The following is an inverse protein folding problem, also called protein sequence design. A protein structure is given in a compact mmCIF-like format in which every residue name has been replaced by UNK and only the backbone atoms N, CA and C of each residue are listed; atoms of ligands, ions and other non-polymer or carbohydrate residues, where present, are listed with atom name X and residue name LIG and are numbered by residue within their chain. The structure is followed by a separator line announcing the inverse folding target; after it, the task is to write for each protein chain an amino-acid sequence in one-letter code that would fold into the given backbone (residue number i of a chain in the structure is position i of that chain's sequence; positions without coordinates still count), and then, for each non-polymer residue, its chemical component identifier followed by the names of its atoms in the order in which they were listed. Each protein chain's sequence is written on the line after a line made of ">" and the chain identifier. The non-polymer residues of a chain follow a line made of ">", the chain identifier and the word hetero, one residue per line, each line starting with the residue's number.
data_IF_403427481119
#
_entry.id   IF_403427481119
#
_cell.length_a   1.000
_cell.length_b   1.000
_cell.length_c   1.000
_cell.angle_alpha   90.00
_cell.angle_beta   90.00
_cell.angle_gamma   90.00
#
_symmetry.space_group_name_H-M   'P 1'
#
loop_
_entity.id
_entity.type
_entity.pdbx_description
1 polymer ?
#
# COMPACT_ATOMS: atom_id res chain seq x y z
N UNK A 1 10.33 1.32 -4.85
CA UNK A 1 11.58 0.69 -3.65
C UNK A 1 11.01 2.54 -3.54
N UNK A 2 10.50 3.16 -2.66
CA UNK A 2 10.36 4.22 -1.53
C UNK A 2 11.72 4.94 -1.01
N UNK A 3 12.48 5.99 -1.33
CA UNK A 3 13.40 6.07 -0.76
C UNK A 3 13.38 6.87 0.28
N UNK A 4 14.05 6.39 0.83
CA UNK A 4 14.21 6.76 2.61
C UNK A 4 13.85 8.07 3.00
N UNK A 5 14.34 8.86 2.35
CA UNK A 5 14.37 10.33 2.74
C UNK A 5 12.37 10.62 2.31
N UNK A 6 12.25 10.42 1.56
CA UNK A 6 10.79 10.53 1.14
C UNK A 6 9.81 9.23 2.28
N UNK A 7 10.45 8.69 3.06
CA UNK A 7 9.24 7.62 3.82
C UNK A 7 9.85 8.16 5.30
N UNK A 8 10.84 9.10 5.87
CA UNK A 8 10.98 9.91 6.65
C UNK A 8 10.04 11.54 7.09
N UNK A 9 9.48 11.71 5.39
CA UNK A 9 8.85 12.60 5.26
C UNK A 9 7.53 12.34 5.51
N UNK A 10 7.26 10.99 4.85
CA UNK A 10 5.40 10.68 5.54
C UNK A 10 5.57 10.48 6.70
N UNK A 11 6.42 9.55 7.19
CA UNK A 11 6.11 9.59 8.84
C UNK A 11 6.10 10.46 9.79
N UNK A 12 7.11 11.54 9.34
CA UNK A 12 6.49 12.75 10.23
C UNK A 12 4.86 13.95 9.85
N UNK A 13 4.63 13.44 8.26
CA UNK A 13 3.76 14.21 8.27
C UNK A 13 2.39 13.22 8.80
N UNK A 14 2.45 11.44 8.99
CA UNK A 14 1.83 11.08 9.59
C UNK A 14 1.81 11.35 11.04
N UNK A 15 2.98 11.60 11.41
CA UNK A 15 3.15 11.80 13.15
C UNK A 15 2.31 13.19 13.44
N UNK A 16 2.16 14.41 12.70
CA UNK A 16 1.60 15.74 12.60
C UNK A 16 0.24 15.62 12.74
N UNK A 17 -0.20 14.59 11.84
CA UNK A 17 -1.74 14.12 11.64
C UNK A 17 -2.13 13.58 12.96
N UNK A 18 -1.65 12.74 13.43
CA UNK A 18 -1.75 12.01 14.96
C UNK A 18 -1.91 13.20 16.02
N UNK A 19 -0.91 13.96 16.21
CA UNK A 19 -1.01 14.72 17.34
C UNK A 19 -1.75 16.26 16.96
N UNK A 20 -2.33 16.38 15.11
CA UNK A 20 -3.43 17.22 15.54
C UNK A 20 -5.02 16.65 15.63
N UNK A 21 -5.10 15.30 15.75
CA UNK A 21 -6.14 14.26 15.86
C UNK A 21 -6.48 14.13 17.16
N UNK A 22 -4.59 13.84 17.88
CA UNK A 22 -4.71 13.65 19.67
C UNK A 22 -5.77 15.31 20.34
N UNK A 23 -5.20 16.35 19.67
CA UNK A 23 -5.56 17.03 20.69
C UNK A 23 -6.75 17.63 20.40
N UNK A 24 -7.41 17.04 19.27
CA UNK A 24 -8.78 17.52 18.85
C UNK A 24 -9.58 16.26 19.46
N UNK A 25 -9.27 15.33 19.65
CA UNK A 25 -9.87 14.35 20.37
C UNK A 25 -10.13 14.53 22.17
N UNK A 26 -8.92 15.37 22.49
CA UNK A 26 -9.27 15.52 24.11
C UNK A 26 -10.20 16.45 24.45
N UNK A 27 -9.88 17.91 23.28
CA UNK A 27 -10.66 19.25 23.31
C UNK A 27 -12.17 18.61 23.10
N UNK A 28 -12.43 17.53 22.08
CA UNK A 28 -14.16 16.93 22.05
C UNK A 28 -14.75 16.28 22.61
N UNK A 29 -13.70 15.03 23.24
CA UNK A 29 -14.25 14.25 23.77
C UNK A 29 -13.97 13.71 25.88
N UNK A 30 -13.27 15.21 25.98
CA UNK A 30 -13.01 14.90 27.66
C UNK A 30 -14.05 14.86 28.29
N UNK A 31 -14.31 14.10 29.81
CA UNK A 31 -15.07 14.19 30.47
C UNK A 31 -15.28 15.19 31.30
N UNK A 32 -16.36 15.51 31.81
CA UNK A 32 -16.59 16.42 33.11
C UNK A 32 -15.50 16.36 33.99
N UNK A 33 -14.83 17.01 34.73
CA UNK A 33 -14.62 17.38 36.15
C UNK A 33 -15.48 17.14 36.78
N UNK A 34 -15.33 16.58 38.12
CA UNK A 34 -16.18 16.52 39.47
C UNK A 34 -15.71 17.06 40.56
N UNK A 35 -16.09 18.13 40.65
CA UNK A 35 -15.30 19.52 41.93
C UNK A 35 -16.45 19.45 43.06
N UNK A 36 -15.39 18.94 44.36
CA UNK A 36 -16.21 18.63 45.60
C UNK A 36 -17.17 19.89 46.01
N UNK A 37 -18.21 19.37 46.01
CA UNK A 37 -19.11 20.40 46.66
C UNK A 37 -20.08 20.86 45.70
N UNK A 38 -19.97 20.82 44.32
CA UNK A 38 -20.47 20.89 43.36
C UNK A 38 -21.41 19.83 42.58
N UNK A 39 -22.60 20.05 41.62
CA UNK A 39 -23.76 19.23 41.39
C UNK A 39 -22.90 19.20 39.88
N UNK A 40 -22.86 18.01 39.92
CA UNK A 40 -22.07 17.27 38.56
C UNK A 40 -22.49 17.73 37.21
N UNK A 41 -21.70 18.72 36.48
CA UNK A 41 -22.06 19.48 34.52
C UNK A 41 -22.05 18.93 33.90
N UNK A 42 -21.86 17.56 34.15
CA UNK A 42 -22.47 16.40 32.85
C UNK A 42 -23.99 16.36 32.54
N UNK A 43 -23.90 16.56 31.05
CA UNK A 43 -25.22 16.33 30.43
C UNK A 43 -25.76 14.86 30.58
N UNK A 44 -26.79 15.07 31.62
CA UNK A 44 -28.01 13.93 31.70
C UNK A 44 -27.63 13.08 30.34
N UNK A 45 -27.55 11.24 30.46
CA UNK A 45 -27.36 10.17 29.85
C UNK A 45 -28.86 10.34 29.42
N UNK A 46 -28.84 10.84 28.04
CA UNK A 46 -30.62 10.78 27.77
C UNK A 46 -30.83 9.45 27.69
N UNK A 47 -31.96 8.83 27.96
CA UNK A 47 -32.76 7.54 28.25
C UNK A 47 -32.78 6.66 27.27
N UNK A 48 -32.06 5.61 27.10
CA UNK A 48 -32.40 4.81 26.02
C UNK A 48 -33.63 4.18 25.40
N UNK A 49 -34.86 4.58 26.15
CA UNK A 49 -35.76 4.31 26.00
C UNK A 49 -36.64 5.08 24.76
N UNK A 50 -36.44 3.80 23.59
CA UNK A 50 -37.04 4.01 22.37
C UNK A 50 -36.62 2.65 21.67
N UNK A 51 -36.73 1.46 22.05
CA UNK A 51 -36.53 0.40 20.73
C UNK A 51 -37.88 0.90 20.33
N UNK A 52 -38.08 1.25 19.04
CA UNK A 52 -39.34 1.02 18.37
C UNK A 52 -39.87 -0.66 17.99
N UNK A 53 -40.69 -1.74 19.20
CA UNK A 53 -40.96 -2.71 19.00
C UNK A 53 -42.14 -2.29 17.64
N UNK A 54 -41.92 -3.53 17.24
CA UNK A 54 -42.99 -3.89 16.40
C UNK A 54 -43.84 -3.03 14.94
N UNK A 55 -43.26 -3.46 14.01
CA UNK A 55 -44.44 -3.39 13.02
C UNK A 55 -45.59 -3.87 13.22
N UNK A 56 -46.78 -3.19 12.43
CA UNK A 56 -48.20 -3.85 12.72
C UNK A 56 -47.98 -4.39 10.47
N UNK A 57 -47.80 -5.51 10.35
CA UNK A 57 -48.64 -6.15 8.89
C UNK A 57 -50.30 -6.11 8.16
N UNK A 58 -50.60 -5.60 7.80
CA UNK A 58 -51.74 -6.39 6.99
C UNK A 58 -52.96 -5.62 6.93
N UNK A 59 -53.83 -4.91 5.72
CA UNK A 59 -54.56 -4.96 5.21
C UNK A 59 -55.99 -4.55 5.65
N UNK A 60 -56.87 -3.57 4.63
CA UNK A 60 -57.28 -2.96 3.63
C UNK A 60 -58.02 -2.38 3.68
N UNK A 61 -58.09 -1.09 2.47
CA UNK A 61 -59.53 0.03 1.45
C UNK A 61 -59.11 1.09 1.13
N UNK A 62 -58.26 1.14 -0.16
CA UNK A 62 -58.30 2.42 -0.68
C UNK A 62 -60.12 2.64 -0.95
N UNK A 63 -60.13 3.68 -1.54
CA UNK A 63 -59.14 5.06 -2.70
C UNK A 63 -59.95 6.23 -3.25
N UNK A 64 -59.17 7.04 -3.33
CA UNK A 64 -59.16 7.90 -5.12
C UNK A 64 -58.25 9.34 -5.03
N UNK A 65 -57.57 8.99 -5.90
CA UNK A 65 -56.18 10.08 -6.46
C UNK A 65 -56.83 11.55 -7.36
N UNK A 66 -56.16 12.19 -7.63
CA UNK A 66 -54.60 12.35 -8.25
C UNK A 66 -53.88 13.16 -7.95
N UNK A 67 -52.55 12.65 -8.56
CA UNK A 67 -51.08 13.28 -9.13
C UNK A 67 -51.29 14.39 -9.80
N UNK A 68 -50.69 15.25 -10.11
CA UNK A 68 -49.38 15.52 -10.88
C UNK A 68 -48.45 16.96 -10.63
N UNK A 69 -47.40 16.82 -10.28
CA UNK A 69 -46.41 17.19 -10.67
C UNK A 69 -46.51 18.59 -10.70
N UNK A 70 -45.36 18.98 -9.71
CA UNK A 70 -43.98 20.28 -9.86
C UNK A 70 -43.12 20.27 -9.08
N UNK A 71 -41.97 20.28 -9.56
CA UNK A 71 -40.68 20.67 -8.76
C UNK A 71 -40.84 22.12 -8.46
N UNK A 72 -40.62 22.05 -6.78
CA UNK A 72 -40.22 23.35 -6.33
C UNK A 72 -38.89 23.18 -5.95
N UNK A 73 -37.92 23.45 -6.29
CA UNK A 73 -35.93 23.87 -5.59
C UNK A 73 -36.98 24.82 -4.75
N UNK A 74 -36.34 24.94 -3.59
CA UNK A 74 -35.78 26.08 -2.25
C UNK A 74 -34.83 26.38 -2.04
N UNK A 75 -33.98 27.00 -2.56
CA UNK A 75 -32.48 27.24 -2.54
C UNK A 75 -32.83 28.16 -1.37
N UNK A 76 -31.98 27.96 -0.39
CA UNK A 76 -30.80 28.48 0.62
C UNK A 76 -31.56 29.77 1.39
N UNK A 77 -30.34 29.40 2.76
CA UNK A 77 -30.19 30.63 3.44
C UNK A 77 -30.92 31.61 4.59
N UNK A 78 -30.69 31.44 5.62
CA UNK A 78 -29.55 31.27 6.59
C UNK A 78 -30.59 32.01 8.06
N UNK A 79 -30.07 30.61 9.37
CA UNK A 79 -28.55 30.98 10.02
C UNK A 79 -28.69 30.67 11.29
N UNK A 80 -27.67 29.61 11.72
CA UNK A 80 -27.70 29.08 13.00
C UNK A 80 -27.24 27.79 13.11
N UNK A 81 -26.22 27.27 12.50
CA UNK A 81 -25.66 26.10 12.79
C UNK A 81 -25.36 25.87 13.91
N UNK A 82 -25.87 24.96 14.98
CA UNK A 82 -25.21 24.26 16.25
C UNK A 82 -24.15 23.54 15.83
N UNK A 83 -23.08 23.68 16.13
CA UNK A 83 -21.61 22.71 16.34
C UNK A 83 -22.30 21.30 16.71
N UNK A 84 -22.65 20.04 16.77
CA UNK A 84 -22.87 18.71 16.98
C UNK A 84 -21.22 18.63 17.35
N UNK A 85 -20.85 19.22 18.50
CA UNK A 85 -19.74 18.62 19.48
C UNK A 85 -20.16 16.64 19.80
N UNK A 86 -19.57 16.04 19.51
CA UNK A 86 -19.96 14.51 20.21
C UNK A 86 -19.88 14.67 21.91
N UNK A 87 -20.84 13.68 22.10
CA UNK A 87 -21.21 13.51 23.43
C UNK A 87 -19.67 13.03 24.24
N UNK A 88 -19.27 13.60 25.69
CA UNK A 88 -18.19 13.20 25.89
C UNK A 88 -18.48 12.06 26.84
N UNK A 89 -16.86 11.30 26.35
CA UNK A 89 -16.42 10.36 26.75
C UNK A 89 -17.31 9.14 28.12
N UNK A 90 -17.34 8.29 28.85
CA UNK A 90 -17.00 8.03 30.40
C UNK A 90 -15.21 8.02 30.56
N UNK A 91 -14.91 8.15 31.75
CA UNK A 91 -13.30 8.75 31.84
C UNK A 91 -12.83 7.70 31.44
N UNK A 92 -13.38 6.09 32.43
CA UNK A 92 -12.12 5.24 31.63
C UNK A 92 -12.21 4.55 30.22
N UNK A 93 -13.07 4.86 29.21
CA UNK A 93 -12.83 5.19 27.84
C UNK A 93 -12.02 6.07 27.51
N UNK A 94 -11.62 6.71 27.63
CA UNK A 94 -11.16 8.52 27.68
C UNK A 94 -9.78 8.22 27.66
N UNK A 95 -9.32 7.80 28.96
CA UNK A 95 -8.16 7.56 29.69
C UNK A 95 -7.34 6.64 28.74
N UNK A 96 -8.50 5.19 28.31
CA UNK A 96 -7.91 4.11 27.36
C UNK A 96 -7.16 4.23 26.27
N UNK A 97 -7.91 5.15 25.92
CA UNK A 97 -7.69 5.60 24.60
C UNK A 97 -6.56 6.37 24.12
N UNK A 98 -6.81 7.50 25.48
CA UNK A 98 -5.09 8.42 25.74
C UNK A 98 -3.99 7.63 25.33
N UNK A 99 -4.10 6.51 25.71
CA UNK A 99 -2.83 5.66 26.60
C UNK A 99 -2.76 4.82 25.03
N UNK A 100 -3.99 4.71 24.02
CA UNK A 100 -3.50 4.00 22.70
C UNK A 100 -3.12 4.96 22.08
N UNK A 101 -3.16 5.62 21.88
CA UNK A 101 -2.82 6.96 21.36
C UNK A 101 -1.24 7.36 21.65
N UNK A 102 -1.06 7.58 22.80
CA UNK A 102 0.34 7.76 23.53
C UNK A 102 0.92 6.57 22.89
N UNK A 103 0.83 5.30 23.29
CA UNK A 103 1.47 4.11 22.75
C UNK A 103 1.90 4.55 21.05
N UNK A 104 0.79 4.28 20.14
CA UNK A 104 1.19 4.83 18.85
C UNK A 104 2.18 5.98 18.24
N UNK A 105 1.97 6.98 19.15
CA UNK A 105 2.80 8.13 19.13
C UNK A 105 4.46 7.91 18.96
N UNK A 106 5.01 7.34 20.56
CA UNK A 106 5.61 6.78 20.97
C UNK A 106 6.57 5.81 20.12
N UNK A 107 5.35 4.77 19.23
CA UNK A 107 6.41 3.46 18.21
C UNK A 107 6.33 4.11 17.10
N UNK A 108 5.73 5.81 16.74
CA UNK A 108 6.07 6.45 15.39
C UNK A 108 7.25 7.09 15.69
N UNK A 109 7.62 7.81 16.95
CA UNK A 109 8.82 8.20 17.08
C UNK A 109 9.78 7.09 16.86
N UNK A 110 9.61 6.09 17.57
CA UNK A 110 11.07 5.17 17.53
C UNK A 110 11.20 4.65 16.36
N UNK A 111 10.02 4.49 15.19
CA UNK A 111 10.35 4.36 13.59
C UNK A 111 10.74 5.48 12.99
N UNK A 112 10.63 6.76 13.39
CA UNK A 112 11.51 7.66 13.05
C UNK A 112 12.44 7.93 13.51
N UNK A 113 13.29 7.20 14.88
CA UNK A 113 14.76 7.07 15.22
C UNK A 113 15.22 6.24 14.10
N UNK A 114 14.47 5.12 13.81
CA UNK A 114 15.28 4.11 13.28
C UNK A 114 15.25 4.29 11.76
N UNK A 115 14.26 5.07 11.09
CA UNK A 115 14.65 5.60 10.00
C UNK A 115 15.52 6.63 9.68
N UNK A 116 15.76 7.47 10.65
CA UNK A 116 17.14 8.54 10.90
C UNK A 116 18.65 7.68 10.70
N UNK A 117 18.44 6.99 11.95
CA UNK A 117 19.82 5.89 11.80
C UNK A 117 20.01 4.84 10.56
N UNK A 118 18.98 4.63 9.76
CA UNK A 118 18.60 3.42 8.75
C UNK A 118 19.33 4.90 7.38
N UNK A 119 19.38 6.00 7.39
CA UNK A 119 19.55 7.00 6.45
C UNK A 119 21.24 6.78 5.67
N UNK A 120 20.90 6.16 4.54
CA UNK A 120 22.55 5.98 4.17
C UNK A 120 23.18 7.20 3.82
N UNK A 121 24.38 7.44 3.99
CA UNK A 121 25.25 8.23 3.69
C UNK A 121 25.38 9.28 5.10
N UNK A 122 24.70 8.84 6.20
CA UNK A 122 24.73 9.41 7.37
C UNK A 122 25.91 9.38 7.88
N UNK A 123 26.93 10.35 8.45
CA UNK A 123 28.47 10.20 9.18
C UNK A 123 29.19 9.94 8.49
N UNK A 124 28.84 9.79 6.65
CA UNK A 124 30.07 9.91 5.53
C UNK A 124 30.30 11.56 5.25
N UNK A 125 31.41 12.04 5.13
CA UNK A 125 31.78 12.91 4.46
C UNK A 125 31.29 13.30 2.86
N UNK A 126 31.03 14.41 2.72
CA UNK A 126 30.61 14.98 0.97
C UNK A 126 31.81 14.17 0.22
N UNK A 127 32.91 14.98 0.32
CA UNK A 127 34.41 14.79 -0.42
C UNK A 127 34.70 12.78 -0.08
N UNK A 128 34.52 12.12 1.12
CA UNK A 128 34.22 10.47 0.96
C UNK A 128 33.25 9.89 0.20
N UNK A 129 32.21 10.64 0.36
CA UNK A 129 31.00 10.16 -0.49
C UNK A 129 31.69 10.01 -2.46
N UNK A 130 32.20 11.41 -2.83
CA UNK A 130 32.51 11.39 -4.26
C UNK A 130 33.59 10.61 -4.31
N UNK A 131 34.31 10.65 -3.41
CA UNK A 131 35.53 9.66 -4.20
C UNK A 131 35.21 8.11 -4.45
N UNK A 132 34.42 7.40 -3.07
CA UNK A 132 33.79 6.46 -3.22
C UNK A 132 33.09 6.30 -4.50
N UNK A 133 32.25 7.46 -5.26
CA UNK A 133 31.52 6.77 -6.53
C UNK A 133 32.72 7.19 -7.59
N UNK A 134 33.38 7.49 -7.47
CA UNK A 134 35.03 7.41 -8.51
C UNK A 134 35.70 6.29 -8.47
N UNK A 135 35.68 5.49 -7.14
CA UNK A 135 36.29 4.48 -7.52
C UNK A 135 35.29 3.43 -7.83
N UNK A 136 34.14 3.78 -7.61
CA UNK A 136 32.82 2.56 -8.02
C UNK A 136 33.19 2.84 -9.37
N UNK A 137 32.69 3.81 -10.57
CA UNK A 137 32.78 4.29 -11.63
C UNK A 137 33.38 3.79 -12.85
N UNK A 138 35.21 3.37 -11.78
CA UNK A 138 36.10 3.01 -11.96
C UNK A 138 36.27 1.31 -12.19
N UNK A 139 35.72 1.06 -11.26
CA UNK A 139 35.48 -0.57 -11.29
C UNK A 139 34.29 -1.00 -12.00
N UNK A 140 33.12 -0.64 -12.14
CA UNK A 140 32.28 -0.69 -13.49
C UNK A 140 32.96 -0.74 -14.61
N UNK A 141 33.72 0.17 -14.90
CA UNK A 141 34.34 0.46 -15.82
C UNK A 141 34.60 -0.68 -16.88
N UNK A 142 35.55 -1.36 -15.56
CA UNK A 142 36.57 -2.44 -15.46
C UNK A 142 35.47 -3.86 -15.86
N UNK A 143 34.87 -4.05 -14.84
CA UNK A 143 33.80 -5.03 -14.48
C UNK A 143 33.04 -5.17 -16.95
N UNK A 144 32.53 -4.07 -17.01
CA UNK A 144 31.97 -3.88 -18.20
C UNK A 144 33.29 -4.23 -19.40
N UNK A 145 34.53 -4.24 -19.10
CA UNK A 145 35.46 -4.46 -20.52
C UNK A 145 35.67 -6.08 -20.15
N UNK A 146 35.75 -6.76 -18.70
CA UNK A 146 35.64 -7.99 -18.73
C UNK A 146 34.08 -8.70 -19.32
N UNK A 147 33.07 -8.48 -19.14
CA UNK A 147 31.98 -8.90 -19.60
C UNK A 147 31.63 -8.69 -21.79
N UNK A 148 32.52 -7.34 -21.80
CA UNK A 148 32.12 -7.12 -23.42
C UNK A 148 33.49 -8.21 -24.08
N UNK A 149 34.25 -8.35 -23.25
CA UNK A 149 35.38 -9.58 -23.87
C UNK A 149 34.52 -11.06 -24.23
N UNK A 150 33.98 -11.40 -22.56
CA UNK A 150 33.54 -12.28 -22.56
C UNK A 150 32.39 -12.95 -23.69
N UNK A 151 31.35 -11.76 -23.54
CA UNK A 151 30.60 -11.75 -24.88
C UNK A 151 31.02 -11.92 -26.30
N UNK A 152 31.97 -11.19 -26.39
CA UNK A 152 33.28 -11.33 -28.10
C UNK A 152 33.83 -13.10 -27.79
N UNK A 153 34.05 -13.65 -27.19
CA UNK A 153 34.43 -14.97 -27.10
C UNK A 153 33.54 -15.77 -27.23
N UNK A 154 32.80 -15.68 -26.27
CA UNK A 154 31.15 -16.26 -26.71
C UNK A 154 30.54 -16.21 -27.86
N UNK A 155 30.52 -15.10 -28.24
CA UNK A 155 29.72 -15.12 -30.14
C UNK A 155 30.88 -15.89 -30.92
N UNK A 156 32.29 -15.53 -30.46
CA UNK A 156 33.49 -16.69 -31.36
C UNK A 156 32.75 -18.40 -31.35
N UNK A 157 32.57 -18.45 -29.83
CA UNK A 157 32.41 -20.20 -29.50
C UNK A 157 30.69 -20.35 -30.44
N UNK A 158 29.98 -19.35 -30.46
CA UNK A 158 28.55 -19.86 -31.10
C UNK A 158 28.35 -19.73 -32.55
N UNK A 159 29.43 -19.15 -33.29
CA UNK A 159 29.73 -19.38 -34.74
C UNK A 159 30.34 -20.40 -34.65
N UNK A 160 31.38 -21.10 -34.05
CA UNK A 160 31.81 -22.33 -34.00
C UNK A 160 31.22 -23.35 -33.95
N UNK A 161 29.94 -23.27 -33.12
CA UNK A 161 29.01 -24.08 -33.19
C UNK A 161 28.06 -24.25 -34.26
N UNK A 162 27.84 -23.12 -34.75
CA UNK A 162 26.71 -22.65 -36.01
C UNK A 162 27.47 -23.89 -37.23
N UNK A 163 29.14 -23.79 -37.44
CA UNK A 163 29.81 -24.12 -38.66
C UNK A 163 29.15 -25.82 -38.10
N UNK A 164 29.89 -25.98 -37.29
CA UNK A 164 29.25 -27.82 -37.01
C UNK A 164 27.91 -27.56 -37.14
N UNK A 165 27.08 -27.66 -36.30
CA UNK A 165 25.77 -27.67 -36.56
C UNK A 165 25.78 -27.78 -37.81
N UNK A 166 25.83 -26.55 -38.96
CA UNK A 166 25.17 -26.45 -40.51
C UNK A 166 26.08 -27.56 -41.00
N UNK A 167 27.69 -28.07 -41.09
CA UNK A 167 28.07 -29.09 -41.45
C UNK A 167 27.70 -30.61 -41.11
N UNK A 168 27.26 -30.45 -39.96
CA UNK A 168 26.06 -31.98 -39.64
C UNK A 168 25.02 -32.12 -40.17
N UNK A 169 24.70 -31.18 -39.96
CA UNK A 169 23.16 -31.35 -40.81
C UNK A 169 23.25 -31.44 -42.47
N UNK A 170 23.88 -31.04 -43.08
CA UNK A 170 24.74 -30.63 -44.73
C UNK A 170 24.62 -32.39 -44.99
N UNK A 171 25.12 -33.42 -44.33
CA UNK A 171 25.46 -34.68 -44.66
C UNK A 171 23.83 -35.34 -44.90
N UNK A 172 23.71 -35.64 -45.69
CA UNK A 172 22.06 -36.25 -45.74
C UNK A 172 22.25 -37.22 -44.95
N UNK A 173 21.13 -37.35 -43.94
CA UNK A 173 20.79 -39.17 -43.74
C UNK A 173 20.39 -39.58 -44.55
N UNK A 174 21.49 -40.73 -45.38
CA UNK A 174 21.11 -41.06 -46.19
C UNK A 174 20.21 -42.58 -45.83
N UNK A 175 19.07 -41.84 -45.96
CA UNK A 175 17.64 -42.94 -45.85
C UNK A 175 17.98 -44.39 -46.87
N UNK A 176 18.64 -44.03 -47.90
CA UNK A 176 18.68 -44.89 -48.99
C UNK A 176 19.15 -46.25 -49.15
N UNK A 177 19.97 -46.54 -48.01
CA UNK A 177 20.38 -47.86 -47.75
C UNK A 177 19.32 -49.38 -47.50
N UNK A 178 18.16 -48.59 -46.56
CA UNK A 178 17.44 -50.03 -46.06
C UNK A 178 16.39 -50.60 -46.97
N UNK A 179 16.51 -49.98 -48.49
CA UNK A 179 14.83 -50.64 -49.20
C UNK A 179 15.16 -51.79 -50.19
N UNK A 180 16.69 -51.60 -50.47
CA UNK A 180 17.17 -52.88 -51.52
C UNK A 180 16.74 -54.12 -51.25
N UNK A 181 16.29 -54.88 -50.26
CA UNK A 181 16.69 -55.96 -49.70
C UNK A 181 15.15 -56.70 -49.67
N UNK A 182 14.22 -55.98 -50.46
CA UNK A 182 12.83 -56.89 -50.18
C UNK A 182 12.51 -57.25 -51.45
N UNK A 183 12.87 -57.10 -52.69
CA UNK A 183 12.63 -57.70 -54.02
C UNK A 183 13.31 -58.56 -54.49
N UNK A 184 14.02 -59.76 -53.49
CA UNK A 184 14.48 -60.94 -53.94
C UNK A 184 14.21 -62.24 -53.95
N UNK A 185 13.15 -62.19 -53.50
CA UNK A 185 12.62 -63.53 -53.03
C UNK A 185 10.84 -63.96 -53.50
N UNK A 186 10.31 -63.52 -54.23
CA UNK A 186 9.08 -63.92 -55.00
C UNK A 186 9.13 -63.84 -56.66
N UNK A 187 9.85 -64.87 -56.89
CA UNK A 187 9.39 -65.52 -58.46
C UNK A 187 10.48 -66.64 -58.71
N UNK A 188 10.19 -67.62 -58.36
CA UNK A 188 10.26 -69.48 -59.03
C UNK A 188 9.30 -70.37 -58.20
N UNK A 189 8.38 -70.01 -59.20
CA UNK A 189 7.52 -71.48 -59.37
C UNK A 189 6.92 -71.76 -60.67
#
# INVERSE_FOLDING_TARGET
>A
MADRLTQLQDAIDNQLTLMYAAVNYIRTRHPYGDIPGQPSQAPDPAPLSAVPQSLPNGDGSQPNGPVPGAKAIALDQQQGSKTSTPPPEQPDNFNASLHELARDLVLQEQQIEILINSLPGLGSSEPSQQRRMRELEAELRTVEGVRRKAEEEKEVMVNKLGDILTRTQRVPRDTSMLQSHVHRHVTMS
#
